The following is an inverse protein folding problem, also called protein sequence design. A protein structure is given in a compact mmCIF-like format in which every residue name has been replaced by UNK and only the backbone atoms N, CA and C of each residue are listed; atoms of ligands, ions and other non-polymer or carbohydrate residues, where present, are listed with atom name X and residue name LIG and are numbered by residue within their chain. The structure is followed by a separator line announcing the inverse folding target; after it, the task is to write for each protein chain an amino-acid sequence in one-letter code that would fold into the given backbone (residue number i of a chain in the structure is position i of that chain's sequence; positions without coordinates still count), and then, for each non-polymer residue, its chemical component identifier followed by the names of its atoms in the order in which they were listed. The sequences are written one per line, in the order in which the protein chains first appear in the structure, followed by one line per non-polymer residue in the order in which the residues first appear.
data_IF_239200027041
#
_entry.id   IF_239200027041
#
_cell.length_a   1.000
_cell.length_b   1.000
_cell.length_c   1.000
_cell.angle_alpha   90.00
_cell.angle_beta   90.00
_cell.angle_gamma   90.00
#
_symmetry.space_group_name_H-M   'P 1'
#
loop_
_entity.id
_entity.type
_entity.pdbx_description
1 polymer ?
#
# COMPACT_ATOMS: atom_id res chain seq x y z
N UNK A 1 14.81 -10.52 11.65
CA UNK A 1 13.87 -10.65 12.79
C UNK A 1 13.51 -9.01 12.22
N UNK A 2 12.39 -8.96 11.69
CA UNK A 2 11.43 -7.80 11.60
C UNK A 2 10.95 -7.58 12.92
N UNK A 3 10.77 -6.02 13.26
CA UNK A 3 10.78 -5.24 14.49
C UNK A 3 9.62 -3.95 13.84
N UNK A 4 8.53 -3.86 15.04
CA UNK A 4 7.35 -3.07 14.08
C UNK A 4 7.22 -2.15 16.08
N UNK A 5 7.06 -0.71 15.07
CA UNK A 5 6.73 0.23 16.63
C UNK A 5 5.31 -0.49 16.75
N UNK A 6 4.74 -0.53 18.25
CA UNK A 6 3.39 -0.48 18.56
C UNK A 6 2.80 0.22 19.15
N UNK A 7 1.48 0.55 18.47
CA UNK A 7 0.51 2.25 18.25
C UNK A 7 -0.49 1.67 19.65
N UNK A 8 -1.05 2.34 20.04
CA UNK A 8 -2.11 2.12 21.33
C UNK A 8 -3.27 3.02 20.28
N UNK A 9 -4.37 2.98 20.77
CA UNK A 9 -5.80 3.27 20.12
C UNK A 9 -5.65 4.72 19.85
N UNK A 10 -5.21 5.41 19.65
CA UNK A 10 -5.02 6.85 19.34
C UNK A 10 -3.64 7.34 18.95
N UNK A 11 -3.00 6.02 18.36
CA UNK A 11 -2.03 6.36 17.03
C UNK A 11 -0.96 7.07 17.65
N UNK A 12 -0.76 6.52 19.02
CA UNK A 12 0.76 6.69 19.68
C UNK A 12 1.26 5.68 19.33
N UNK A 13 2.78 5.88 19.98
CA UNK A 13 3.64 4.82 19.75
C UNK A 13 3.86 4.71 20.83
N UNK A 14 3.53 3.53 21.71
CA UNK A 14 3.40 3.16 22.85
C UNK A 14 5.01 2.93 24.03
N UNK A 15 6.40 2.57 23.10
CA UNK A 15 7.72 2.88 23.19
C UNK A 15 8.02 0.97 22.98
N UNK A 16 7.07 0.08 23.00
CA UNK A 16 7.05 -1.33 22.52
C UNK A 16 7.33 -1.67 21.19
N UNK A 17 8.60 -2.54 21.25
CA UNK A 17 8.59 -3.59 19.80
C UNK A 17 7.71 -4.76 19.42
N UNK A 18 7.56 -5.02 18.70
CA UNK A 18 6.50 -6.20 18.14
C UNK A 18 7.49 -6.84 17.26
N UNK A 19 7.51 -8.34 17.72
CA UNK A 19 7.86 -9.12 16.19
C UNK A 19 7.14 -9.39 15.25
N UNK A 20 7.24 -9.23 13.91
CA UNK A 20 6.38 -9.57 13.17
C UNK A 20 6.50 -11.22 12.71
N UNK A 21 5.31 -11.40 12.36
CA UNK A 21 4.25 -12.41 12.49
C UNK A 21 3.95 -13.65 13.93
N UNK A 22 4.20 -12.98 14.71
CA UNK A 22 3.75 -13.26 16.33
C UNK A 22 1.83 -12.38 15.99
N UNK A 23 1.32 -12.63 16.90
CA UNK A 23 -0.02 -11.94 17.12
C UNK A 23 -0.01 -10.66 18.03
N UNK A 24 -0.21 -9.27 17.77
CA UNK A 24 -0.44 -8.06 18.19
C UNK A 24 -1.66 -8.35 19.30
N UNK A 25 -1.16 -8.04 20.80
CA UNK A 25 -2.52 -8.29 21.77
C UNK A 25 -3.52 -7.08 21.48
N UNK A 26 -4.96 -7.46 22.68
CA UNK A 26 -5.75 -6.95 21.99
C UNK A 26 -5.77 -4.98 22.55
N UNK A 27 -5.91 -4.31 21.29
CA UNK A 27 -5.64 -2.71 21.40
C UNK A 27 -4.47 -2.66 21.26
N UNK A 28 -3.69 -3.20 20.87
CA UNK A 28 -2.17 -3.02 19.73
C UNK A 28 -2.52 -2.79 18.73
N UNK A 29 -1.34 -2.07 17.98
CA UNK A 29 -1.79 -1.84 16.20
C UNK A 29 -0.27 -1.97 15.61
N UNK A 30 -0.40 -2.02 14.64
CA UNK A 30 1.17 -1.83 13.72
C UNK A 30 0.75 -0.76 12.85
N UNK A 31 1.75 -0.06 11.77
CA UNK A 31 1.65 0.57 11.01
C UNK A 31 1.82 0.07 9.53
N UNK A 32 0.72 -0.10 8.68
CA UNK A 32 0.69 -0.22 7.76
C UNK A 32 0.80 0.88 6.50
N UNK A 33 1.37 0.69 5.40
CA UNK A 33 1.27 1.24 4.44
C UNK A 33 0.72 0.24 3.30
N UNK A 34 -0.66 1.39 2.25
CA UNK A 34 -0.67 0.92 0.88
C UNK A 34 -0.77 2.16 0.10
N UNK A 35 0.00 2.16 -1.09
CA UNK A 35 0.35 2.86 -2.02
C UNK A 35 -0.08 2.77 -3.74
N UNK A 36 -0.56 3.62 -3.85
CA UNK A 36 -1.43 3.68 -5.25
C UNK A 36 -0.74 4.84 -6.03
N UNK A 37 0.50 4.16 -6.73
CA UNK A 37 0.86 5.14 -7.82
C UNK A 37 -0.19 5.48 -9.02
N UNK A 38 -0.19 6.68 -9.19
CA UNK A 38 -1.25 6.99 -10.29
C UNK A 38 -0.58 7.99 -11.28
N UNK A 39 -1.45 7.57 -12.34
CA UNK A 39 -0.93 8.46 -14.02
C UNK A 39 -1.82 9.56 -14.11
N UNK A 40 -0.84 10.68 -15.05
CA UNK A 40 -1.47 11.79 -15.39
C UNK A 40 -2.84 11.16 -16.32
N UNK A 41 -3.50 10.12 -16.73
CA UNK A 41 -4.49 9.69 -17.49
C UNK A 41 -5.64 9.02 -16.59
N UNK A 42 -4.76 8.93 -15.38
CA UNK A 42 -5.98 8.63 -14.08
C UNK A 42 -6.43 7.09 -13.87
N UNK A 43 -5.01 6.63 -14.70
CA UNK A 43 -5.09 4.88 -14.27
C UNK A 43 -4.10 4.77 -12.84
N UNK A 44 -4.38 3.64 -12.20
CA UNK A 44 -3.87 3.29 -11.16
C UNK A 44 -2.91 1.76 -11.63
N UNK A 45 -1.45 2.06 -10.94
CA UNK A 45 -0.27 0.95 -10.48
C UNK A 45 -0.82 -0.24 -9.85
N UNK A 46 -0.76 -1.45 -10.05
CA UNK A 46 -0.87 -2.05 -9.53
C UNK A 46 0.34 -2.98 -9.34
N UNK A 47 0.36 -4.10 -8.35
CA UNK A 47 1.76 -5.14 -8.66
C UNK A 47 0.40 -6.15 -8.44
N UNK A 48 1.12 -7.53 -9.25
CA UNK A 48 0.98 -8.96 -8.91
C UNK A 48 1.52 -9.27 -7.44
N UNK A 49 1.53 -9.60 -6.55
CA UNK A 49 2.02 -10.42 -5.56
C UNK A 49 2.82 -11.60 -6.43
N UNK A 50 4.06 -12.11 -5.44
CA UNK A 50 4.59 -13.20 -5.86
C UNK A 50 3.94 -14.63 -5.90
N UNK A 51 3.99 -15.55 -6.79
CA UNK A 51 2.86 -16.65 -6.13
C UNK A 51 3.51 -17.50 -5.26
N UNK A 52 5.02 -17.40 -4.55
CA UNK A 52 5.68 -17.89 -3.50
C UNK A 52 5.77 -17.43 -2.18
N UNK A 53 4.50 -16.23 -2.16
CA UNK A 53 4.56 -15.50 -0.67
C UNK A 53 3.65 -16.35 0.02
N UNK A 54 3.87 -16.37 1.64
CA UNK A 54 2.71 -17.24 2.32
C UNK A 54 1.29 -16.70 2.24
N UNK A 55 1.47 -14.96 2.39
CA UNK A 55 0.01 -14.21 2.23
C UNK A 55 -0.21 -13.58 0.95
N UNK A 56 -1.71 -14.20 0.46
CA UNK A 56 -2.28 -13.59 -0.53
C UNK A 56 -1.63 -14.29 -1.91
N UNK A 57 -0.79 -15.17 -1.96
CA UNK A 57 -0.26 -15.37 -3.43
C UNK A 57 -0.46 -15.31 -4.89
N UNK A 58 -0.15 -14.84 -5.66
CA UNK A 58 -0.48 -14.48 -6.63
C UNK A 58 -1.93 -13.33 -6.89
N UNK A 59 -2.13 -13.14 -6.12
CA UNK A 59 -3.49 -11.54 -6.22
C UNK A 59 -2.47 -10.32 -6.81
N UNK A 60 -3.56 -9.66 -7.15
CA UNK A 60 -3.12 -8.13 -7.38
C UNK A 60 -3.29 -7.39 -5.99
N UNK A 61 -2.43 -6.51 -5.97
CA UNK A 61 -2.79 -5.27 -4.54
C UNK A 61 -2.17 -4.06 -4.97
N UNK A 62 -2.35 -3.06 -4.04
CA UNK A 62 -1.89 -1.89 -3.56
C UNK A 62 0.03 -2.40 -3.58
N UNK A 63 0.59 -1.37 -3.99
CA UNK A 63 2.37 -1.63 -3.39
C UNK A 63 2.05 -1.21 -1.63
N UNK A 64 2.90 -1.99 -0.61
CA UNK A 64 2.84 -1.53 0.28
C UNK A 64 3.41 -2.66 1.53
N UNK A 65 3.72 -2.10 2.45
CA UNK A 65 3.83 -3.36 3.86
C UNK A 65 3.73 -2.65 5.08
N UNK A 66 4.06 -3.15 6.07
CA UNK A 66 4.82 -2.60 7.27
C UNK A 66 5.78 -1.57 7.38
N UNK A 67 5.37 -0.97 8.22
CA UNK A 67 6.10 0.27 8.88
C UNK A 67 7.19 -0.49 9.67
N UNK A 68 8.57 -0.51 9.77
CA UNK A 68 9.36 -1.01 10.22
C UNK A 68 10.10 -0.28 11.74
N UNK A 69 10.24 -1.04 12.60
CA UNK A 69 10.86 -0.42 13.91
C UNK A 69 11.70 1.65 13.25
N UNK A 70 11.10 2.73 13.53
CA UNK A 70 11.60 3.89 13.90
C UNK A 70 10.90 4.52 12.51
N UNK A 71 10.36 4.04 11.79
CA UNK A 71 9.75 4.25 10.49
C UNK A 71 8.05 5.09 11.18
N UNK A 72 7.86 6.32 10.20
CA UNK A 72 6.78 6.78 10.55
C UNK A 72 6.38 6.29 8.89
N UNK A 73 4.91 6.84 8.42
CA UNK A 73 4.07 6.52 7.51
C UNK A 73 4.61 6.84 6.04
N UNK A 74 5.52 8.04 6.13
CA UNK A 74 6.59 8.73 4.82
C UNK A 74 7.96 7.62 4.83
N UNK A 75 8.22 7.25 5.95
CA UNK A 75 9.52 6.23 5.35
C UNK A 75 9.00 5.10 5.08
N UNK A 76 8.15 4.86 5.80
CA UNK A 76 7.44 3.55 5.24
C UNK A 76 7.11 3.78 3.79
N UNK A 77 6.40 4.64 3.39
CA UNK A 77 5.87 4.91 2.03
C UNK A 77 7.14 4.66 0.85
N UNK A 78 7.91 5.74 1.14
CA UNK A 78 9.47 5.56 0.54
C UNK A 78 10.07 4.73 0.30
N UNK A 79 10.12 3.96 1.48
CA UNK A 79 11.02 2.25 1.35
C UNK A 79 10.18 1.20 0.23
N UNK A 80 8.77 1.45 0.80
CA UNK A 80 8.09 0.32 0.36
C UNK A 80 8.01 0.75 -1.29
N UNK A 81 7.95 1.49 -1.63
CA UNK A 81 7.70 2.62 -3.19
C UNK A 81 9.12 2.16 -3.85
N UNK A 82 10.51 2.47 -3.29
CA UNK A 82 11.68 1.89 -3.90
C UNK A 82 11.75 -0.01 -4.11
N UNK A 83 11.25 -0.44 -2.48
CA UNK A 83 11.85 -1.25 -3.02
C UNK A 83 11.03 -2.74 -4.19
N UNK A 84 9.83 -2.56 -3.69
CA UNK A 84 9.18 -3.14 -4.36
C UNK A 84 8.91 -2.73 -5.96
N UNK A 85 9.09 -1.30 -6.22
CA UNK A 85 8.51 -0.99 -7.41
C UNK A 85 10.23 -0.13 -8.33
N UNK A 86 11.13 -0.03 -7.65
CA UNK A 86 12.24 1.05 -7.84
C UNK A 86 11.73 2.52 -8.23
N UNK A 87 10.14 2.87 -7.39
CA UNK A 87 9.93 4.16 -7.64
C UNK A 87 10.25 5.24 -6.80
N UNK A 88 10.59 6.47 -7.44
CA UNK A 88 10.69 7.68 -5.52
C UNK A 88 9.56 8.16 -5.36
N UNK A 89 9.39 8.03 -3.77
CA UNK A 89 8.10 9.40 -3.68
C UNK A 89 9.04 10.51 -3.49
N UNK A 90 8.68 11.64 -3.25
CA UNK A 90 9.22 12.91 -3.00
C UNK A 90 7.64 13.32 -2.65
N UNK A 91 8.00 14.65 -1.68
CA UNK A 91 6.92 15.40 -1.09
C UNK A 91 5.62 16.26 -1.89
N UNK A 92 6.92 16.25 -3.63
CA UNK A 92 6.04 17.36 -4.40
C UNK A 92 5.34 15.99 -5.01
N UNK A 93 5.35 14.68 -5.00
CA UNK A 93 4.36 13.50 -6.28
C UNK A 93 3.57 12.97 -5.12
N UNK A 94 3.84 13.22 -3.72
CA UNK A 94 2.94 12.24 -2.90
C UNK A 94 2.61 12.69 -1.77
N UNK A 95 1.64 12.26 -1.42
CA UNK A 95 -0.17 12.71 -0.58
C UNK A 95 -0.36 11.14 0.45
N UNK A 96 -0.39 11.61 1.58
CA UNK A 96 -1.55 10.67 2.34
C UNK A 96 -2.58 10.83 2.46
N UNK A 97 -3.81 10.54 1.86
CA UNK A 97 -5.18 11.00 1.68
C UNK A 97 -6.13 10.23 2.63
N UNK A 98 -5.70 9.05 3.31
CA UNK A 98 -6.49 8.18 4.53
C UNK A 98 -5.41 8.14 5.35
N UNK A 99 -5.91 7.48 6.54
CA UNK A 99 -5.71 6.57 7.67
C UNK A 99 -6.73 5.87 8.35
N UNK A 100 -7.02 5.13 8.61
CA UNK A 100 -7.97 3.82 8.57
C UNK A 100 -7.49 2.83 9.69
N UNK A 101 -8.55 3.07 10.30
CA UNK A 101 -8.07 1.71 11.72
C UNK A 101 -8.22 0.90 11.37
N UNK A 102 -7.88 -0.64 11.79
CA UNK A 102 -8.38 -1.89 11.49
C UNK A 102 -7.93 -2.95 12.70
N UNK A 103 -8.14 -3.72 12.72
CA UNK A 103 -8.64 -4.39 13.81
C UNK A 103 -7.43 -4.81 14.75
N UNK A 104 -5.93 -4.76 14.25
CA UNK A 104 -4.62 -4.76 14.61
C UNK A 104 -3.74 -3.88 13.80
N UNK A 105 -4.19 -3.10 13.00
CA UNK A 105 -3.05 -1.95 11.96
C UNK A 105 -4.07 -0.77 12.32
N UNK A 106 -2.98 0.39 11.89
CA UNK A 106 -3.39 1.29 11.15
C UNK A 106 -3.00 1.38 9.33
N UNK A 107 -3.86 1.55 8.75
CA UNK A 107 -3.18 1.58 7.51
C UNK A 107 -3.11 2.96 6.79
N UNK A 108 -2.25 3.42 6.45
CA UNK A 108 -2.04 5.23 5.80
C UNK A 108 -2.16 4.94 4.04
N UNK A 109 -3.06 5.13 3.94
CA UNK A 109 -3.22 5.19 2.28
C UNK A 109 -2.93 6.33 1.64
N UNK A 110 -1.87 6.14 0.58
CA UNK A 110 -0.74 7.49 -0.18
C UNK A 110 -1.17 7.01 -1.42
N UNK A 111 -1.45 8.43 -2.29
CA UNK A 111 -1.49 8.38 -3.88
C UNK A 111 0.34 8.59 -4.22
N UNK A 112 1.00 8.70 -4.76
CA UNK A 112 2.37 8.79 -5.83
C UNK A 112 1.83 9.27 -7.33
N UNK A 113 2.36 10.22 -7.55
CA UNK A 113 1.53 10.96 -9.13
C UNK A 113 3.57 10.67 -9.61
N UNK A 114 2.87 10.01 -11.11
CA UNK A 114 4.35 8.85 -12.14
C UNK A 114 3.40 8.83 -13.25
N UNK A 115 4.20 9.08 -14.17
CA UNK A 115 3.83 8.77 -15.41
C UNK A 115 5.04 7.34 -15.73
N UNK A 116 5.32 7.06 -15.38
CA UNK A 116 6.68 6.10 -15.29
C UNK A 116 5.93 4.93 -16.12
N UNK A 117 6.79 4.29 -17.20
CA UNK A 117 6.21 3.12 -18.10
C UNK A 117 6.90 1.81 -17.19
N UNK A 118 5.86 0.78 -17.04
CA UNK A 118 6.16 -0.44 -16.58
C UNK A 118 7.18 -1.09 -16.70
N UNK A 119 7.57 -1.07 -18.32
CA UNK A 119 9.22 -1.53 -18.79
C UNK A 119 10.93 -0.65 -17.87
N UNK A 120 10.37 0.77 -17.21
CA UNK A 120 11.19 1.52 -16.54
C UNK A 120 11.27 1.13 -14.69
N UNK A 121 10.18 0.18 -14.51
CA UNK A 121 10.16 -0.08 -12.85
C UNK A 121 11.62 -1.17 -12.86
N UNK A 122 11.82 -1.79 -11.26
CA UNK A 122 12.88 -2.25 -10.72
C UNK A 122 12.53 -3.02 -9.92
N UNK A 123 11.85 -4.27 -10.73
CA UNK A 123 10.56 -5.54 -9.75
C UNK A 123 11.58 -5.66 -8.56
N UNK A 124 10.96 -5.80 -7.14
CA UNK A 124 11.79 -7.15 -6.31
C UNK A 124 10.75 -8.35 -6.69
N UNK A 125 11.89 -8.78 -7.14
CA UNK A 125 11.03 -10.50 -7.83
C UNK A 125 10.76 -11.42 -6.58
N UNK A 126 11.18 -11.02 -5.63
CA UNK A 126 10.54 -11.87 -4.17
C UNK A 126 9.38 -11.61 -4.01
N UNK A 127 8.94 -10.69 -4.45
CA UNK A 127 7.54 -9.84 -3.75
C UNK A 127 6.83 -9.63 -4.46
N UNK A 128 7.22 -9.11 -5.93
CA UNK A 128 6.31 -8.76 -6.75
C UNK A 128 6.63 -9.56 -8.56
N UNK A 129 5.40 -10.43 -8.65
CA UNK A 129 5.78 -11.07 -10.62
C UNK A 129 5.68 -10.40 -11.25
N UNK A 130 4.77 -9.03 -11.34
CA UNK A 130 4.20 -7.93 -12.34
C UNK A 130 3.26 -6.99 -11.95
N UNK A 131 3.23 -6.15 -13.14
CA UNK A 131 2.67 -4.53 -12.82
C UNK A 131 2.24 -4.63 -14.11
N UNK A 132 0.91 -3.78 -13.44
CA UNK A 132 0.13 -2.75 -14.47
C UNK A 132 -0.75 -1.33 -14.47
N UNK A 133 -0.73 -0.95 -15.34
CA UNK A 133 -1.82 0.22 -15.02
C UNK A 133 -3.03 0.05 -15.39
N UNK A 134 -4.03 -0.11 -14.25
CA UNK A 134 -5.60 -0.53 -14.66
C UNK A 134 -6.17 1.17 -14.38
N UNK A 135 -7.72 1.31 -14.92
CA UNK A 135 -8.69 2.56 -14.73
C UNK A 135 -9.06 1.96 -13.49
N UNK A 136 -10.05 2.80 -12.73
CA UNK A 136 -10.59 3.00 -11.82
C UNK A 136 -11.75 1.58 -11.87
N UNK A 137 -12.39 1.62 -13.29
CA UNK A 137 -13.53 0.98 -13.44
C UNK A 137 -13.25 -0.43 -13.18
N UNK A 138 -11.81 -1.00 -13.98
CA UNK A 138 -11.09 -2.27 -14.26
C UNK A 138 -10.81 -2.52 -12.51
N UNK A 139 -10.25 -1.66 -11.92
CA UNK A 139 -9.91 -1.80 -10.64
C UNK A 139 -10.69 -2.92 -9.64
N UNK A 140 -12.50 -1.94 -10.03
CA UNK A 140 -13.56 -2.62 -9.12
C UNK A 140 -14.18 -3.47 -9.99
N UNK A 141 -13.97 -4.03 -10.76
CA UNK A 141 -14.75 -5.17 -11.68
C UNK A 141 -13.30 -6.49 -11.33
N UNK A 142 -12.02 -6.19 -11.15
CA UNK A 142 -10.81 -6.72 -10.39
C UNK A 142 -11.10 -7.68 -9.15
N UNK A 143 -11.52 -6.51 -8.76
CA UNK A 143 -11.90 -6.97 -6.98
C UNK A 143 -13.00 -7.42 -7.24
N UNK A 144 -14.44 -7.10 -7.72
CA UNK A 144 -15.66 -8.38 -7.65
C UNK A 144 -15.58 -9.63 -8.27
N UNK A 145 -13.89 -9.97 -8.90
CA UNK A 145 -14.06 -11.23 -9.27
C UNK A 145 -12.77 -11.94 -8.11
N UNK A 146 -12.49 -11.33 -7.43
CA UNK A 146 -11.66 -11.55 -6.19
C UNK A 146 -10.42 -11.41 -7.09
N UNK A 147 -9.96 -11.43 -8.01
CA UNK A 147 -8.25 -10.93 -8.41
C UNK A 147 -7.92 -9.90 -8.21
N UNK A 148 -8.41 -8.52 -7.35
CA UNK A 148 -7.62 -8.24 -6.82
C UNK A 148 -7.88 -7.66 -5.23
N UNK A 149 -6.95 -7.61 -4.44
CA UNK A 149 -7.30 -7.67 -2.76
C UNK A 149 -8.30 -6.86 -2.74
N UNK A 150 -9.29 -7.36 -1.76
CA UNK A 150 -9.99 -6.28 -1.25
C UNK A 150 -10.14 -5.61 -0.36
N UNK A 151 -10.06 -4.14 -0.40
CA UNK A 151 -9.67 -3.27 0.76
C UNK A 151 -11.10 -2.88 0.97
N UNK A 152 -11.31 -2.57 2.03
CA UNK A 152 -12.89 -1.81 2.48
C UNK A 152 -13.06 -0.50 2.01
N UNK A 153 -12.08 0.16 1.82
CA UNK A 153 -11.87 1.43 1.61
C UNK A 153 -11.96 1.55 -0.10
N UNK A 154 -12.30 0.31 -0.60
CA UNK A 154 -11.85 0.78 -2.58
C UNK A 154 -12.79 1.02 -3.04
N UNK A 155 -14.14 1.17 -2.36
CA UNK A 155 -15.46 2.16 -3.49
C UNK A 155 -15.16 3.12 -2.99
N UNK A 156 -14.82 3.61 -2.09
CA UNK A 156 -13.99 5.30 -1.55
C UNK A 156 -13.53 5.32 -2.25
N UNK A 157 -12.04 5.17 -1.98
CA UNK A 157 -10.82 5.26 -2.97
C UNK A 157 -11.03 5.37 -4.78
N UNK A 158 -11.90 4.70 -5.08
CA UNK A 158 -12.55 4.81 -6.74
C UNK A 158 -13.06 5.87 -7.49
N UNK A 159 -13.76 6.24 -6.02
CA UNK A 159 -14.98 7.62 -6.17
C UNK A 159 -13.89 8.60 -6.34
N UNK A 160 -12.79 8.39 -5.00
CA UNK A 160 -11.76 9.87 -4.82
C UNK A 160 -11.01 9.92 -6.07
N UNK A 161 -10.35 9.34 -6.81
CA UNK A 161 -10.06 9.09 -7.93
C UNK A 161 -10.46 10.00 -8.76
N UNK A 162 -11.46 9.11 -9.01
CA UNK A 162 -12.45 9.59 -10.25
C UNK A 162 -12.72 11.52 -10.01
N UNK A 163 -13.11 11.39 -9.00
CA UNK A 163 -13.26 12.95 -8.66
C UNK A 163 -11.73 13.77 -9.35
N UNK A 164 -10.93 13.12 -8.90
CA UNK A 164 -9.39 14.36 -8.85
C UNK A 164 -9.71 14.53 -10.48
N UNK A 165 -9.97 13.71 -11.70
CA UNK A 165 -10.43 13.75 -13.12
C UNK A 165 -11.59 14.91 -13.38
N UNK A 166 -12.19 15.23 -12.94
CA UNK A 166 -13.28 15.88 -13.19
C UNK A 166 -13.56 17.68 -12.34
N UNK A 167 -12.09 18.10 -11.55
CA UNK A 167 -11.77 19.43 -11.65
C UNK A 167 -10.44 19.58 -12.37
#
# INVERSE_FOLDING_TARGET
MELWDVYDHCFRKTGRLHERGNPLAPGEYHLVVAIFPVNSGGQVLIQKRNPNLKLLPGIWAATGGSAVQGEDAWDACRRELQEELGLAATKENSEMIAMFKRIDSYNAVWLVHTDAKTEELTLQEEEVSDVRWVTTAELRTMAKEGKFHYYRYLDWLTDYLSSLRSA
#
